data_IF_897650832255
#
_entry.id   IF_897650832255
#
_cell.length_a   1.000
_cell.length_b   1.000
_cell.length_c   1.000
_cell.angle_alpha   90.00
_cell.angle_beta   90.00
_cell.angle_gamma   90.00
#
_symmetry.space_group_name_H-M   'P 1'
#
loop_
_entity.id
_entity.type
_entity.pdbx_description
1 polymer ?
#
# COMPACT_ATOMS: atom_id res chain seq x y z
N UNK A 1 5.77 -8.89 -8.51
CA UNK A 1 5.05 -7.53 -8.21
C UNK A 1 3.96 -7.45 -9.63
N UNK A 2 2.86 -6.54 -9.99
CA UNK A 2 2.43 -6.55 -11.17
C UNK A 2 2.05 -5.00 -11.76
N UNK A 3 2.62 -4.65 -12.62
CA UNK A 3 2.28 -3.49 -13.41
C UNK A 3 0.51 -3.69 -14.32
N UNK A 4 -0.20 -2.50 -13.19
CA UNK A 4 -1.78 -2.46 -14.45
C UNK A 4 -2.00 -0.90 -14.02
N UNK A 5 -2.91 -0.67 -15.23
CA UNK A 5 -3.19 0.95 -15.62
C UNK A 5 -4.54 0.89 -14.63
N UNK A 6 -5.17 0.43 -14.50
CA UNK A 6 -6.37 0.64 -13.28
C UNK A 6 -6.33 -0.70 -12.52
N UNK A 7 -6.61 -0.17 -11.27
CA UNK A 7 -7.16 -1.23 -9.85
C UNK A 7 -8.29 -1.73 -9.82
N UNK A 8 -8.55 -2.92 -9.90
CA UNK A 8 -9.88 -3.80 -10.37
C UNK A 8 -10.28 -3.56 -9.05
N UNK A 9 -11.17 -3.54 -8.40
CA UNK A 9 -12.16 -3.83 -7.02
C UNK A 9 -12.15 -5.61 -7.16
N UNK A 10 -11.31 -5.80 -6.33
CA UNK A 10 -10.84 -6.83 -5.63
C UNK A 10 -11.90 -7.31 -4.92
N UNK A 11 -12.49 -8.93 -4.94
CA UNK A 11 -13.55 -9.46 -3.73
C UNK A 11 -13.33 -9.65 -2.81
N UNK A 12 -11.41 -9.61 -2.82
CA UNK A 12 -11.06 -10.79 -1.85
C UNK A 12 -10.31 -9.49 -0.79
N UNK A 13 -10.24 -8.52 -1.31
CA UNK A 13 -9.00 -7.17 -0.40
C UNK A 13 -10.55 -6.42 -0.47
N UNK A 14 -9.70 -5.06 0.51
CA UNK A 14 -10.16 -4.02 0.95
C UNK A 14 -9.60 -3.16 1.31
N UNK A 15 -9.51 -1.88 0.60
CA UNK A 15 -8.61 -0.99 0.55
C UNK A 15 -8.88 -0.21 2.65
N UNK A 16 -7.58 -0.21 2.98
CA UNK A 16 -7.80 0.00 4.67
C UNK A 16 -6.84 1.55 4.83
N UNK A 17 -6.34 1.84 3.58
CA UNK A 17 -5.41 3.14 3.94
C UNK A 17 -6.06 4.33 4.95
N UNK A 18 -7.36 3.95 4.66
CA UNK A 18 -8.29 5.47 5.64
C UNK A 18 -8.71 5.21 6.92
N UNK A 19 -7.95 4.30 7.84
CA UNK A 19 -7.76 3.51 8.94
C UNK A 19 -6.79 3.87 9.78
N UNK A 20 -5.22 4.58 8.72
CA UNK A 20 -4.04 4.77 9.16
C UNK A 20 -3.87 6.30 9.47
N UNK A 21 -3.44 6.55 10.08
CA UNK A 21 -1.99 7.68 10.06
C UNK A 21 -1.27 7.93 8.98
N UNK A 22 -1.14 8.83 7.95
CA UNK A 22 -0.12 8.75 6.83
C UNK A 22 0.54 9.59 7.60
N UNK A 23 2.40 9.24 7.34
CA UNK A 23 3.52 10.55 7.43
C UNK A 23 4.48 10.19 6.50
N UNK A 24 5.45 11.70 6.02
CA UNK A 24 6.22 11.46 4.97
C UNK A 24 7.49 12.14 5.85
N UNK A 25 8.70 11.75 5.68
CA UNK A 25 10.00 11.94 6.19
C UNK A 25 9.89 13.39 5.46
N UNK A 26 9.64 14.31 4.41
CA UNK A 26 10.00 15.41 4.11
C UNK A 26 8.76 15.59 2.86
N UNK A 27 8.55 16.99 2.81
CA UNK A 27 7.41 17.51 1.57
C UNK A 27 7.77 18.81 0.99
N UNK A 28 7.91 19.05 -0.15
CA UNK A 28 7.99 20.59 -0.65
C UNK A 28 6.30 21.08 -0.44
N UNK A 29 6.34 22.26 -0.02
CA UNK A 29 5.37 23.20 0.33
C UNK A 29 4.32 22.52 -0.51
N UNK A 30 2.83 22.59 -0.37
CA UNK A 30 2.02 22.03 -1.57
C UNK A 30 1.72 21.09 -2.15
N UNK A 31 2.93 20.06 -1.99
CA UNK A 31 3.16 18.78 -2.58
C UNK A 31 2.99 17.35 -0.92
N UNK A 32 2.12 17.69 -0.45
CA UNK A 32 2.52 16.85 1.06
C UNK A 32 1.95 15.47 1.03
N UNK A 33 1.59 14.98 2.10
CA UNK A 33 1.35 13.74 2.06
C UNK A 33 -0.15 13.15 1.53
N UNK A 34 -1.45 14.08 1.46
CA UNK A 34 -2.55 14.54 1.97
C UNK A 34 -2.72 13.97 0.07
N UNK A 35 -2.06 14.43 -1.18
CA UNK A 35 -1.86 14.15 -2.16
C UNK A 35 -1.69 12.65 -2.64
N UNK A 36 -1.14 12.00 -1.87
CA UNK A 36 -1.01 10.38 -1.99
C UNK A 36 -2.07 9.71 -2.04
N UNK A 37 -3.49 10.17 -1.34
CA UNK A 37 -4.60 9.75 -1.18
C UNK A 37 -5.91 10.77 -1.74
N UNK A 38 -5.57 11.39 -2.40
CA UNK A 38 -6.73 12.89 -3.02
C UNK A 38 -7.45 11.83 -4.00
N UNK A 39 -7.22 10.70 -4.30
CA UNK A 39 -7.35 10.22 -5.62
C UNK A 39 -6.94 10.46 -7.14
N UNK A 40 -6.19 11.36 -7.44
CA UNK A 40 -5.92 11.74 -8.30
C UNK A 40 -4.45 11.65 -9.52
N UNK A 41 -4.89 11.35 -10.65
CA UNK A 41 -3.22 11.18 -11.39
C UNK A 41 -2.27 11.98 -11.44
N UNK A 42 -3.01 13.50 -11.64
CA UNK A 42 -2.46 14.69 -11.94
C UNK A 42 -1.25 15.63 -10.70
N UNK A 43 -2.10 15.40 -9.07
CA UNK A 43 -1.26 15.35 -8.27
C UNK A 43 -0.11 14.56 -7.47
N UNK A 44 0.81 14.99 -6.74
CA UNK A 44 2.10 14.12 -5.98
C UNK A 44 2.40 14.60 -4.80
N UNK A 45 2.83 14.12 -3.64
CA UNK A 45 3.81 14.10 -3.13
C UNK A 45 5.38 14.22 -3.84
N UNK A 46 5.73 15.35 -3.44
CA UNK A 46 7.21 15.89 -3.81
C UNK A 46 7.49 15.59 -2.35
N UNK A 47 9.40 14.52 -2.17
CA UNK A 47 9.89 14.67 -0.89
C UNK A 47 10.65 16.52 -1.61
N UNK A 48 11.63 16.03 0.07
CA UNK A 48 12.28 17.63 -0.35
C UNK A 48 13.48 17.63 0.74
N UNK A 49 14.19 15.90 1.03
CA UNK A 49 15.21 15.28 1.75
C UNK A 49 16.14 14.21 1.18
N UNK A 50 17.05 14.41 1.98
CA UNK A 50 17.95 13.35 2.16
C UNK A 50 17.34 11.61 1.47
N UNK A 51 17.46 10.86 1.23
CA UNK A 51 17.41 9.61 0.89
C UNK A 51 17.64 8.64 1.80
N UNK A 52 17.12 7.52 2.43
CA UNK A 52 15.34 7.14 1.72
C UNK A 52 14.55 8.14 2.14
N UNK A 53 13.49 8.15 1.30
CA UNK A 53 12.42 8.73 1.12
C UNK A 53 11.02 8.04 1.71
N UNK A 54 10.50 8.49 2.69
CA UNK A 54 9.51 7.29 3.67
C UNK A 54 8.28 8.06 3.42
N UNK A 55 7.52 6.88 3.35
CA UNK A 55 6.13 6.94 3.55
C UNK A 55 5.83 6.09 4.30
N UNK A 56 5.09 6.55 5.86
CA UNK A 56 4.75 5.93 6.78
C UNK A 56 2.94 5.74 7.03
N UNK A 57 2.78 4.50 7.19
CA UNK A 57 1.12 3.80 7.42
C UNK A 57 1.50 3.26 8.46
N UNK A 58 0.47 4.11 9.95
CA UNK A 58 0.47 3.62 11.00
C UNK A 58 -0.97 3.77 11.27
N UNK A 59 -1.55 2.25 11.70
CA UNK A 59 -2.73 1.70 12.05
C UNK A 59 -2.62 1.24 13.89
N UNK A 60 -4.10 2.26 14.35
CA UNK A 60 -4.20 2.44 15.64
C UNK A 60 -4.60 1.01 16.27
N UNK A 61 -4.71 -0.04 15.40
CA UNK A 61 -4.76 -1.56 15.88
C UNK A 61 -4.37 -2.72 14.57
N UNK A 62 -3.42 -3.72 15.67
CA UNK A 62 -2.70 -4.36 14.46
C UNK A 62 -4.08 -5.01 13.31
N UNK A 63 -3.19 -5.16 12.32
CA UNK A 63 -4.07 -4.93 10.67
C UNK A 63 -3.44 -6.30 9.88
N UNK A 64 -4.34 -6.76 9.39
CA UNK A 64 -3.84 -7.89 8.28
C UNK A 64 -3.63 -7.07 6.65
N UNK A 65 -1.97 -7.27 6.33
CA UNK A 65 -1.44 -6.72 5.48
C UNK A 65 -1.25 -7.70 4.21
N UNK A 66 -2.09 -7.14 3.06
CA UNK A 66 -1.99 -8.13 1.62
C UNK A 66 -1.12 -7.65 0.68
N UNK A 67 -1.82 -6.41 0.25
CA UNK A 67 -0.69 -5.68 -0.97
C UNK A 67 -0.70 -4.32 -0.90
N UNK A 68 0.28 -3.11 -1.04
CA UNK A 68 0.12 -1.98 -1.42
C UNK A 68 0.36 -1.77 -2.81
N UNK A 69 -0.20 -0.63 -3.04
CA UNK A 69 -0.01 0.29 -4.70
C UNK A 69 0.06 0.89 -4.66
N UNK A 70 0.62 1.70 -5.48
CA UNK A 70 1.59 2.55 -5.80
C UNK A 70 1.83 2.71 -7.09
N UNK A 71 1.08 4.42 -7.30
CA UNK A 71 0.65 5.05 -8.67
C UNK A 71 2.15 5.56 -9.41
N UNK A 72 2.89 5.33 -10.28
CA UNK A 72 3.91 6.08 -10.43
C UNK A 72 4.15 6.13 -12.06
N UNK A 73 4.59 7.81 -12.78
CA UNK A 73 4.60 7.51 -14.24
C UNK A 73 5.98 8.47 -14.76
N UNK A 74 6.77 7.44 -15.43
CA UNK A 74 7.68 7.51 -15.93
C UNK A 74 7.64 8.48 -16.54
N UNK A 75 6.75 8.58 -17.35
CA UNK A 75 6.84 9.73 -18.64
C UNK A 75 6.42 11.60 -18.11
N UNK A 76 5.94 11.47 -17.09
CA UNK A 76 5.55 12.55 -15.91
C UNK A 76 6.52 12.67 -15.58
N UNK A 77 7.26 11.87 -14.49
CA UNK A 77 7.95 12.42 -13.66
C UNK A 77 10.04 12.43 -13.61
N UNK A 78 10.04 11.62 -15.01
CA UNK A 78 11.54 11.54 -15.62
C UNK A 78 12.48 11.06 -14.32
N UNK A 79 13.60 11.84 -14.12
CA UNK A 79 13.88 11.51 -12.62
C UNK A 79 13.66 11.35 -11.08
N UNK A 80 12.38 12.36 -11.37
CA UNK A 80 11.41 11.82 -9.97
C UNK A 80 11.09 10.61 -9.66
N UNK A 81 10.81 9.36 -10.75
CA UNK A 81 10.38 8.53 -10.33
C UNK A 81 11.28 7.21 -9.97
N UNK A 82 10.89 6.85 -8.60
CA UNK A 82 11.17 5.94 -7.91
C UNK A 82 12.01 4.37 -8.85
N UNK A 83 13.07 3.98 -8.61
CA UNK A 83 14.05 2.53 -9.24
C UNK A 83 13.73 1.83 -8.27
N UNK A 84 13.82 2.20 -7.04
CA UNK A 84 14.08 0.98 -5.92
C UNK A 84 13.01 1.37 -4.99
N UNK A 85 12.29 0.22 -4.40
CA UNK A 85 11.28 0.81 -3.37
C UNK A 85 11.45 -0.62 -2.50
N UNK A 86 11.80 -0.20 -1.10
CA UNK A 86 11.73 -1.65 0.09
C UNK A 86 10.33 -0.77 0.83
N UNK A 87 9.61 -1.99 0.97
CA UNK A 87 8.44 -2.36 1.35
C UNK A 87 8.80 -3.05 2.76
N UNK A 88 8.69 -2.17 4.19
CA UNK A 88 8.60 -2.72 5.41
C UNK A 88 7.79 -3.09 6.31
N UNK A 89 7.88 -3.29 7.37
CA UNK A 89 6.35 -3.90 8.35
C UNK A 89 6.80 -4.24 10.00
N UNK A 90 6.66 -3.53 10.67
CA UNK A 90 6.50 -3.73 12.44
C UNK A 90 5.78 -3.25 13.05
N UNK A 91 5.57 -3.38 14.23
CA UNK A 91 4.87 -3.19 15.16
C UNK A 91 4.89 -1.49 15.42
N UNK A 92 6.55 -1.11 15.74
CA UNK A 92 7.08 0.07 16.05
C UNK A 92 7.94 0.87 15.33
N UNK A 93 8.47 2.18 14.86
CA UNK A 93 9.66 2.57 14.19
C UNK A 93 10.57 2.08 14.11
N UNK A 94 11.22 1.13 15.50
CA UNK A 94 12.60 1.03 15.69
C UNK A 94 12.46 -0.88 15.28
N UNK A 95 11.14 -1.11 15.08
CA UNK A 95 11.25 -2.82 14.33
C UNK A 95 10.60 -3.19 13.62
N UNK A 96 10.89 -2.25 12.53
CA UNK A 96 10.19 -2.58 11.35
C UNK A 96 11.43 -3.16 10.30
N UNK A 97 11.16 -4.04 9.60
CA UNK A 97 11.92 -5.12 9.24
C UNK A 97 10.94 -5.12 7.39
N UNK A 98 12.17 -5.22 6.43
CA UNK A 98 11.84 -4.95 4.90
C UNK A 98 11.20 -6.79 5.07
N UNK A 99 10.04 -6.10 4.23
CA UNK A 99 9.59 -7.90 4.28
C UNK A 99 9.19 -7.95 2.28
N UNK A 100 9.40 -6.69 1.18
CA UNK A 100 9.45 -6.89 -0.21
C UNK A 100 10.72 -5.68 -0.11
N UNK A 101 11.29 -5.90 -1.30
CA UNK A 101 12.23 -5.24 -2.53
C UNK A 101 11.82 -5.29 -3.43
N UNK A 102 11.56 -3.88 -4.39
CA UNK A 102 11.42 -3.95 -5.99
C UNK A 102 12.06 -3.52 -6.60
N UNK A 103 12.24 -3.39 -7.35
CA UNK A 103 12.98 -2.83 -8.63
C UNK A 103 11.81 -2.20 -10.16
N UNK A 104 12.17 -1.00 -10.42
CA UNK A 104 11.08 -0.52 -11.05
C UNK A 104 12.14 0.25 -12.66
N UNK A 105 11.21 -0.27 -13.77
CA UNK A 105 12.39 0.47 -14.63
C UNK A 105 11.00 0.68 -15.45
N UNK A 106 11.12 2.63 -15.89
CA UNK A 106 10.32 3.54 -16.39
C UNK A 106 8.65 2.92 -16.42
N UNK A 107 8.10 2.76 -15.23
CA UNK A 107 6.68 2.10 -14.57
C UNK A 107 5.78 3.35 -15.07
N UNK A 108 4.53 2.92 -15.79
CA UNK A 108 3.72 4.09 -15.49
C UNK A 108 2.49 2.89 -15.42
N UNK A 109 1.85 3.48 -14.36
CA UNK A 109 0.78 3.26 -13.77
C UNK A 109 0.56 2.90 -12.34
N UNK A 110 -0.20 1.88 -12.11
CA UNK A 110 -0.44 1.38 -10.24
C UNK A 110 0.60 0.12 -10.49
N UNK A 111 1.64 -0.02 -9.81
CA UNK A 111 2.69 -0.71 -9.15
C UNK A 111 2.15 -1.68 -7.69
N UNK A 112 1.25 -2.92 -8.23
CA UNK A 112 1.01 -3.88 -7.11
C UNK A 112 2.19 -4.78 -6.89
N UNK A 113 2.27 -4.70 -5.24
CA UNK A 113 3.28 -5.35 -4.33
C UNK A 113 2.80 -6.75 -3.58
N UNK A 114 2.65 -8.09 -3.84
CA UNK A 114 2.13 -8.81 -2.46
C UNK A 114 2.80 -8.62 -1.57
N UNK A 115 2.29 -8.83 -0.10
CA UNK A 115 3.20 -8.32 1.06
C UNK A 115 3.14 -9.90 1.59
N UNK A 116 2.70 -10.92 1.49
CA UNK A 116 2.55 -12.45 2.05
C UNK A 116 3.52 -12.89 1.25
N UNK A 117 4.38 -14.17 2.20
CA UNK A 117 5.49 -14.58 1.50
C UNK A 117 5.25 -15.32 0.52
N UNK A 118 6.59 -15.62 -0.75
CA UNK A 118 5.93 -16.10 -1.67
C UNK A 118 5.66 -17.40 -1.46
N UNK A 119 6.44 -18.86 -0.63
CA UNK A 119 5.71 -19.80 0.18
C UNK A 119 4.57 -20.05 0.46
N UNK A 120 3.95 -19.06 0.83
CA UNK A 120 2.91 -19.15 1.52
C UNK A 120 1.98 -17.52 1.62
N UNK A 121 1.11 -17.93 0.17
CA UNK A 121 0.61 -16.61 -0.82
C UNK A 121 -0.68 -16.40 0.14
N UNK A 122 -1.53 -17.60 0.83
CA UNK A 122 -2.66 -17.37 1.44
C UNK A 122 -2.14 -16.68 2.88
N UNK A 123 -0.86 -16.66 3.60
CA UNK A 123 -0.87 -16.12 4.66
C UNK A 123 -1.32 -14.42 4.39
N UNK A 124 -1.19 -13.92 5.86
CA UNK A 124 -1.28 -12.39 5.85
C UNK A 124 0.06 -12.42 6.78
N UNK A 125 0.41 -10.74 6.64
CA UNK A 125 1.60 -10.14 7.20
C UNK A 125 0.56 -9.12 7.82
N UNK A 126 0.93 -9.47 9.10
CA UNK A 126 0.33 -8.63 10.00
C UNK A 126 1.43 -7.20 10.82
N UNK A 127 0.70 -6.17 11.46
CA UNK A 127 1.95 -5.26 11.51
C UNK A 127 0.74 -3.84 12.04
N UNK A 128 1.67 -2.82 12.80
CA UNK A 128 1.30 -1.88 13.22
C UNK A 128 1.73 -0.31 12.36
N UNK A 129 2.88 -1.17 11.57
CA UNK A 129 2.81 0.28 10.63
C UNK A 129 3.99 -0.42 9.63
N UNK A 130 3.03 -0.34 8.46
CA UNK A 130 3.80 -0.39 7.26
C UNK A 130 4.69 1.15 6.84
N UNK A 131 5.72 0.66 6.01
CA UNK A 131 6.27 1.82 5.77
C UNK A 131 7.20 1.49 4.02
N UNK A 132 7.03 2.63 3.03
CA UNK A 132 7.46 2.41 1.93
C UNK A 132 8.45 3.44 2.10
N UNK A 133 9.88 2.62 1.51
CA UNK A 133 11.05 3.58 1.38
C UNK A 133 11.49 3.57 -0.04
N UNK A 134 11.70 4.55 -0.76
CA UNK A 134 11.98 4.81 -2.06
C UNK A 134 13.76 5.37 -1.66
N UNK A 135 14.18 3.87 -2.37
CA UNK A 135 15.33 4.13 -1.86
C UNK A 135 16.49 4.79 -3.12
N UNK A 136 16.21 4.84 -4.02
CA UNK A 136 16.68 5.43 -5.05
C UNK A 136 15.71 6.00 -6.63
N UNK A 137 15.71 6.66 -7.30
CA UNK A 137 14.83 7.49 -8.80
C UNK A 137 15.96 7.18 -9.71
N UNK A 138 15.35 7.01 -10.85
CA UNK A 138 15.76 7.37 -12.35
C UNK A 138 16.90 8.34 -12.19
N UNK A 139 17.81 7.94 -13.19
CA UNK A 139 18.32 9.30 -13.81
C UNK A 139 19.51 9.89 -12.15
N UNK A 140 19.80 8.95 -10.95
CA UNK A 140 19.98 9.66 -10.30
C UNK A 140 19.14 10.78 -9.24
N UNK A 141 17.95 11.07 -9.60
CA UNK A 141 16.89 11.83 -9.06
C UNK A 141 17.32 12.11 -7.76
N UNK A 142 17.11 13.20 -7.32
CA UNK A 142 17.56 13.53 -5.70
C UNK A 142 16.11 13.33 -5.23
N UNK A 143 14.91 13.86 -5.28
CA UNK A 143 13.59 13.97 -4.51
C UNK A 143 12.76 12.84 -5.72
N UNK A 144 11.62 12.69 -4.75
CA UNK A 144 11.01 11.63 -5.71
C UNK A 144 9.25 11.81 -5.50
N UNK A 145 9.02 11.50 -6.65
CA UNK A 145 7.29 11.52 -6.96
C UNK A 145 6.42 10.81 -6.59
N UNK A 146 5.35 10.65 -6.00
CA UNK A 146 4.22 9.32 -5.82
C UNK A 146 3.46 10.37 -5.83
N UNK A 147 2.48 9.59 -6.97
CA UNK A 147 0.78 10.06 -7.10
C UNK A 147 -0.02 10.10 -6.16
N UNK A 148 0.16 8.28 -5.90
CA UNK A 148 -1.03 8.11 -4.97
C UNK A 148 -0.20 6.42 -4.40
N UNK A 149 -1.40 6.00 -3.04
CA UNK A 149 -0.88 5.03 -2.77
C UNK A 149 -1.77 4.26 -2.12
N UNK A 150 -2.05 2.68 -2.74
CA UNK A 150 -3.22 2.02 -1.54
C UNK A 150 -2.60 1.03 -0.80
N UNK A 151 -3.31 0.78 0.73
CA UNK A 151 -3.18 -0.34 0.96
C UNK A 151 -3.78 -1.58 1.17
N UNK A 152 -3.82 -2.87 0.85
CA UNK A 152 -4.94 -3.59 1.16
C UNK A 152 -5.00 -4.50 2.29
N UNK A 153 -5.85 -4.93 2.92
CA UNK A 153 -5.76 -6.01 3.90
C UNK A 153 -7.08 -6.81 3.50
N UNK A 154 -7.41 -8.18 3.89
CA UNK A 154 -8.02 -8.99 3.92
C UNK A 154 -9.34 -8.60 3.76
N UNK A 155 -10.58 -9.17 2.88
CA UNK A 155 -11.96 -8.55 3.90
C UNK A 155 -12.36 -10.10 4.62
N UNK A 156 -12.26 -8.94 5.88
CA UNK A 156 -13.19 -10.05 6.94
C UNK A 156 -14.69 -10.24 6.97
N UNK A 157 -14.76 -11.51 6.07
CA UNK A 157 -15.96 -12.45 6.36
C UNK A 157 -16.33 -12.05 7.69
N UNK A 158 -17.62 -11.14 7.75
CA UNK A 158 -18.18 -11.14 9.02
C UNK A 158 -18.63 -12.67 9.82
N UNK A 159 -18.83 -13.34 9.27
CA UNK A 159 -19.38 -14.74 9.65
C UNK A 159 -18.07 -15.16 10.10
N UNK A 160 -16.68 -15.35 9.27
CA UNK A 160 -15.66 -16.28 10.18
C UNK A 160 -14.99 -14.89 11.43
N UNK A 161 -15.41 -13.97 11.16
CA UNK A 161 -14.92 -13.08 12.57
C UNK A 161 -15.81 -13.80 14.14
N UNK A 162 -16.98 -13.76 13.48
CA UNK A 162 -17.32 -14.77 14.46
C UNK A 162 -17.31 -15.95 15.65
N UNK A 163 -16.69 -16.39 14.55
CA UNK A 163 -16.28 -17.77 14.79
C UNK A 163 -16.76 -19.16 14.52
N UNK A 164 -17.79 -18.58 13.48
CA UNK A 164 -18.31 -19.63 12.76
C UNK A 164 -17.34 -20.50 11.29
N UNK A 165 -17.05 -21.44 11.10
CA UNK A 165 -16.60 -21.57 10.23
C UNK A 165 -16.53 -22.30 8.95
N UNK A 166 -18.27 -22.26 9.04
CA UNK A 166 -19.43 -22.14 7.78
C UNK A 166 -19.42 -20.75 7.42
N UNK A 167 -19.01 -20.60 6.28
CA UNK A 167 -19.77 -19.35 5.44
C UNK A 167 -21.51 -20.10 5.11
N UNK A 168 -22.35 -19.70 4.63
CA UNK A 168 -23.99 -19.97 3.62
C UNK A 168 -23.46 -20.26 2.57
N UNK A 169 -23.37 -20.80 2.01
CA UNK A 169 -23.09 -21.23 0.51
C UNK A 169 -24.55 -20.99 -0.56
N UNK A 170 -25.65 -20.98 -0.03
CA UNK A 170 -27.10 -20.55 -0.62
C UNK A 170 -27.74 -19.48 -0.21
N UNK A 171 -28.25 -18.32 -1.19
CA UNK A 171 -28.93 -17.35 -0.62
C UNK A 171 -30.30 -17.00 -0.23
N UNK A 172 -30.57 -18.43 0.09
CA UNK A 172 -31.78 -18.89 1.14
C UNK A 172 -31.12 -18.87 2.47
N UNK A 173 -29.99 -19.21 2.80
CA UNK A 173 -29.22 -19.17 3.81
C UNK A 173 -29.09 -18.02 4.43
N UNK A 174 -27.96 -17.15 3.21
CA UNK A 174 -27.69 -15.93 3.23
C UNK A 174 -27.98 -15.15 3.76
N UNK A 175 -29.58 -15.18 3.60
CA UNK A 175 -30.49 -14.38 4.44
C UNK A 175 -30.95 -13.98 6.21
N UNK A 176 -29.83 -14.89 6.59
CA UNK A 176 -30.38 -15.32 8.16
C UNK A 176 -29.02 -14.87 8.54
N UNK A 177 -27.87 -14.57 7.71
CA UNK A 177 -26.31 -14.17 8.46
C UNK A 177 -26.27 -13.69 9.50
N UNK A 178 -27.29 -12.21 9.03
CA UNK A 178 -27.24 -11.05 10.23
C UNK A 178 -28.92 -10.69 10.62
N UNK A 179 -29.03 -10.68 11.66
CA UNK A 179 -30.18 -9.57 12.02
C UNK A 179 -29.53 -8.15 11.67
N UNK A 180 -30.59 -7.91 10.82
CA UNK A 180 -30.28 -5.84 10.45
C UNK A 180 -31.29 -5.38 11.57
#
# INVERSE_FOLDING_TARGET
>A
MKLVTTLQPDTNFREIGRLAVWSVTSAKPGNGVELLRDGRDDTYWQSDGAQPHLVNVQFQKKVYLSEVAIFTDYKLDESYTPTKISIRVGNTFSDVREVRSIELSEPQGWVVVSLPPDDEPEAYLKGFLLQIAVLANHQNGRDTHIRQVRVFGPRSDPIKALGHEVSFTSPQFAMYAAAR
#
